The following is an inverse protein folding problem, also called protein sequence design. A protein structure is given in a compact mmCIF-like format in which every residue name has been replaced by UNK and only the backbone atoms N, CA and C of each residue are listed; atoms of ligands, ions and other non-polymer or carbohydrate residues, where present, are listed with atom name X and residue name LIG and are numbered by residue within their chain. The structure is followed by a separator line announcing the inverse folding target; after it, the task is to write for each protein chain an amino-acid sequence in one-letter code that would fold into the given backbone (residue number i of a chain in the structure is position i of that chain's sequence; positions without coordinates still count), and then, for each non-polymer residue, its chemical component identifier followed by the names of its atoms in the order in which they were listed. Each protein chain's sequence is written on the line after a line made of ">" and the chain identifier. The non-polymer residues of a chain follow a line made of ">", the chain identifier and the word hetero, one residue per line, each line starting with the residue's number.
data_IF_575352757892
#
_entry.id   IF_575352757892
#
_cell.length_a   1.000
_cell.length_b   1.000
_cell.length_c   1.000
_cell.angle_alpha   90.00
_cell.angle_beta   90.00
_cell.angle_gamma   90.00
#
_symmetry.space_group_name_H-M   'P 1'
#
loop_
_entity.id
_entity.type
_entity.pdbx_description
1 polymer ?
#
# COMPACT_ATOMS: atom_id res chain seq x y z
N UNK A 1 29.46 3.04 5.99
CA UNK A 1 28.56 2.22 5.72
C UNK A 1 27.79 2.65 4.51
N UNK A 2 28.18 1.50 4.04
CA UNK A 2 27.39 1.23 2.19
C UNK A 2 25.86 1.31 1.81
N UNK A 3 25.09 1.93 1.19
CA UNK A 3 24.19 1.60 0.96
C UNK A 3 23.11 0.43 1.45
N UNK A 4 23.76 -0.71 1.23
CA UNK A 4 23.30 -1.61 1.37
C UNK A 4 23.56 -1.97 2.87
N UNK A 5 24.29 -1.92 3.35
CA UNK A 5 24.82 -2.12 5.05
C UNK A 5 23.74 -1.37 5.67
N UNK A 6 23.60 0.48 5.39
CA UNK A 6 22.17 1.18 5.70
C UNK A 6 20.89 0.64 6.01
N UNK A 7 20.58 -0.22 4.70
CA UNK A 7 19.51 -0.59 4.35
C UNK A 7 19.30 -1.58 5.33
N UNK A 8 20.13 -2.57 5.80
CA UNK A 8 19.85 -3.66 6.69
C UNK A 8 19.59 -3.23 7.83
N UNK A 9 20.51 -2.07 8.71
CA UNK A 9 20.36 -1.42 9.63
C UNK A 9 19.10 -0.67 10.01
N UNK A 10 18.26 0.00 9.22
CA UNK A 10 17.29 0.63 9.36
C UNK A 10 16.26 -0.28 8.89
N UNK A 11 16.03 -1.72 8.79
CA UNK A 11 15.47 -2.43 8.52
C UNK A 11 14.84 -3.20 9.99
N UNK A 12 16.36 -3.50 10.53
CA UNK A 12 16.81 -3.92 11.76
C UNK A 12 16.25 -3.20 13.24
N UNK A 13 16.71 -2.40 12.57
CA UNK A 13 16.10 -0.90 13.66
C UNK A 13 14.41 -0.90 13.62
N UNK A 14 13.59 -0.41 12.57
CA UNK A 14 12.49 -0.50 12.57
C UNK A 14 11.72 -1.63 12.91
N UNK A 15 12.13 -2.97 12.37
CA UNK A 15 11.75 -3.82 13.08
C UNK A 15 11.42 -4.13 15.24
N UNK A 16 12.65 -3.93 14.89
CA UNK A 16 12.43 -3.12 17.12
C UNK A 16 11.37 -2.42 17.40
N UNK A 17 11.28 -1.19 16.52
CA UNK A 17 10.47 -0.18 17.00
C UNK A 17 9.08 -0.50 16.45
N UNK A 18 8.80 -1.12 15.66
CA UNK A 18 7.35 -1.71 15.18
C UNK A 18 7.50 -3.49 14.99
N UNK A 19 7.21 -4.00 15.52
CA UNK A 19 7.13 -5.37 15.28
C UNK A 19 6.15 -5.83 14.54
N UNK A 20 4.95 -5.46 14.90
CA UNK A 20 3.42 -5.26 14.85
C UNK A 20 3.00 -4.76 13.52
N UNK A 21 3.43 -4.06 12.76
CA UNK A 21 3.88 -3.27 11.56
C UNK A 21 2.87 -3.80 10.39
N UNK A 22 1.77 -3.86 10.06
CA UNK A 22 1.42 -4.48 8.94
C UNK A 22 -0.04 -3.43 8.22
N UNK A 23 -0.90 -4.28 6.77
CA UNK A 23 -1.69 -3.25 6.91
C UNK A 23 -3.10 -2.74 7.64
N UNK A 24 -3.33 -1.70 7.57
CA UNK A 24 -4.44 -1.30 8.42
C UNK A 24 -5.56 -1.20 8.16
N UNK A 25 -5.51 -1.58 6.84
CA UNK A 25 -6.91 -2.32 5.70
C UNK A 25 -7.87 -3.17 6.31
N UNK A 26 -9.23 -3.58 6.71
CA UNK A 26 -10.09 -4.39 7.03
C UNK A 26 -10.35 -5.56 5.78
N UNK A 27 -9.48 -6.22 6.02
CA UNK A 27 -9.64 -7.60 5.01
C UNK A 27 -9.63 -9.07 5.78
N UNK A 28 -10.45 -9.82 5.01
CA UNK A 28 -10.56 -11.33 5.48
C UNK A 28 -10.58 -12.08 4.34
N UNK A 29 -10.88 -11.56 2.98
CA UNK A 29 -10.55 -12.11 1.62
C UNK A 29 -9.77 -10.90 0.99
N UNK A 30 -8.85 -11.89 -0.26
CA UNK A 30 -8.01 -10.89 -1.27
C UNK A 30 -8.58 -10.22 -1.82
N UNK A 31 -9.90 -10.32 -2.29
CA UNK A 31 -10.66 -9.44 -3.17
C UNK A 31 -11.43 -8.04 -2.37
N UNK A 32 -11.30 -8.95 -1.25
CA UNK A 32 -12.32 -7.26 -0.54
C UNK A 32 -10.68 -6.53 -0.27
N UNK A 33 -9.41 -7.19 0.22
CA UNK A 33 -8.08 -6.01 -0.25
C UNK A 33 -8.32 -5.42 -1.43
N UNK A 34 -8.05 -5.64 -2.45
CA UNK A 34 -8.13 -5.46 -3.58
C UNK A 34 -9.15 -3.99 -3.82
N UNK A 35 -10.32 -3.99 -3.28
CA UNK A 35 -11.66 -2.81 -3.41
C UNK A 35 -10.96 -2.27 -2.51
N UNK A 36 -10.72 -2.50 -1.73
CA UNK A 36 -9.66 -1.52 0.04
C UNK A 36 -8.84 -0.89 -0.57
N UNK A 37 -8.14 -1.25 -1.52
CA UNK A 37 -6.78 -0.32 -1.92
C UNK A 37 -7.30 0.00 -2.90
N UNK A 38 -8.34 0.02 -3.66
CA UNK A 38 -8.42 1.08 -4.67
C UNK A 38 -9.47 2.31 -4.37
N UNK A 39 -9.86 1.96 -3.54
CA UNK A 39 -10.85 3.23 -2.03
C UNK A 39 -9.98 3.97 -1.55
N UNK A 40 -8.53 3.46 -1.07
CA UNK A 40 -7.75 3.96 -0.26
C UNK A 40 -7.02 5.33 -1.24
N UNK A 41 -7.53 5.12 -2.47
CA UNK A 41 -6.31 6.32 -3.37
C UNK A 41 -7.67 7.45 -2.94
N UNK A 42 -6.44 8.47 -2.28
CA UNK A 42 -6.87 9.61 -1.82
C UNK A 42 -7.86 9.87 -0.88
N UNK A 43 -7.78 8.85 0.04
CA UNK A 43 -8.74 8.68 1.30
C UNK A 43 -7.64 7.89 2.82
N UNK A 44 -8.34 8.13 3.67
CA UNK A 44 -7.53 7.27 4.68
C UNK A 44 -8.29 5.93 4.62
N UNK A 45 -7.38 5.08 5.69
CA UNK A 45 -7.73 3.43 5.57
C UNK A 45 -8.67 3.47 6.83
N UNK A 46 -8.95 4.28 7.30
CA UNK A 46 -10.04 4.36 8.50
C UNK A 46 -11.20 4.91 8.07
N UNK A 47 -11.61 5.72 7.21
CA UNK A 47 -12.46 5.81 6.20
C UNK A 47 -13.11 4.54 5.00
N UNK A 48 -11.77 4.09 4.61
CA UNK A 48 -12.15 3.09 3.72
C UNK A 48 -13.13 1.90 4.75
N UNK A 49 -12.17 1.52 6.09
CA UNK A 49 -12.62 0.48 6.76
C UNK A 49 -14.30 0.75 7.54
N UNK A 50 -14.49 2.45 7.13
CA UNK A 50 -15.93 2.04 7.74
C UNK A 50 -16.99 2.13 6.65
N UNK A 51 -16.49 2.50 5.56
CA UNK A 51 -17.35 2.34 4.01
C UNK A 51 -17.60 0.91 3.32
N UNK A 52 -16.16 -0.08 3.43
CA UNK A 52 -16.76 -1.04 3.22
C UNK A 52 -17.64 -2.50 3.80
N UNK A 53 -17.60 -1.76 5.36
CA UNK A 53 -18.18 -2.88 5.98
C UNK A 53 -19.93 -2.93 5.25
N UNK A 54 -20.62 -1.39 4.95
CA UNK A 54 -22.05 -2.05 3.97
C UNK A 54 -21.69 -2.50 2.59
N UNK A 55 -20.31 -1.92 2.17
CA UNK A 55 -20.09 -2.33 0.55
C UNK A 55 -20.29 -4.09 0.68
N UNK A 56 -19.91 -4.73 1.75
CA UNK A 56 -19.39 -6.43 1.95
C UNK A 56 -20.77 -7.11 2.40
N UNK A 57 -21.58 -5.86 3.14
CA UNK A 57 -22.71 -6.44 4.03
C UNK A 57 -23.74 -6.90 2.33
N UNK A 58 -23.61 -5.86 1.99
CA UNK A 58 -24.88 -5.59 0.58
C UNK A 58 -23.99 -6.52 -0.88
N UNK A 59 -23.05 -7.09 -0.87
CA UNK A 59 -22.89 -7.73 -1.88
C UNK A 59 -21.44 -8.62 -1.55
N UNK A 60 -21.96 -9.82 -0.83
CA UNK A 60 -21.07 -10.51 0.22
C UNK A 60 -20.00 -11.22 -0.57
N UNK A 61 -19.57 -11.64 -1.84
CA UNK A 61 -18.76 -11.83 -2.74
C UNK A 61 -18.67 -11.48 -4.18
N UNK A 62 -17.62 -11.97 -5.03
CA UNK A 62 -17.08 -11.22 -5.90
C UNK A 62 -18.88 -11.31 -6.55
N UNK A 63 -19.19 -12.65 -7.31
CA UNK A 63 -20.27 -12.14 -8.18
C UNK A 63 -21.44 -11.30 -7.96
N UNK A 64 -21.86 -11.48 -6.87
CA UNK A 64 -23.04 -10.33 -6.09
C UNK A 64 -22.29 -9.08 -6.41
N UNK A 65 -21.09 -8.69 -6.30
CA UNK A 65 -20.17 -7.37 -6.77
C UNK A 65 -20.22 -7.13 -8.16
N UNK A 66 -19.97 -8.11 -8.36
CA UNK A 66 -19.79 -7.67 -10.30
C UNK A 66 -21.58 -6.94 -11.08
N UNK A 67 -22.34 -8.23 -9.98
CA UNK A 67 -23.51 -8.05 -11.07
C UNK A 67 -24.57 -6.59 -10.10
N UNK A 68 -23.55 -6.02 -9.04
CA UNK A 68 -23.82 -5.17 -8.90
C UNK A 68 -24.13 -3.60 -9.74
N UNK A 69 -25.51 -2.93 -9.97
CA UNK A 69 -25.37 -1.91 -10.55
C UNK A 69 -24.56 -0.63 -9.79
N UNK A 70 -23.54 -0.19 -11.05
CA UNK A 70 -22.17 0.97 -10.49
C UNK A 70 -22.85 1.64 -9.51
N UNK A 71 -23.79 2.26 -10.00
CA UNK A 71 -24.66 3.42 -9.19
C UNK A 71 -24.94 3.41 -7.88
N UNK A 72 -25.25 1.72 -7.50
CA UNK A 72 -25.31 1.55 -6.32
C UNK A 72 -24.13 1.19 -5.63
N UNK A 73 -22.86 0.95 -6.01
CA UNK A 73 -21.86 0.89 -5.90
C UNK A 73 -21.26 2.52 -5.24
N UNK A 74 -21.50 3.02 -6.32
CA UNK A 74 -20.94 4.94 -6.15
C UNK A 74 -21.34 5.62 -4.99
N UNK A 75 -23.02 4.97 -4.85
CA UNK A 75 -23.76 5.71 -3.75
C UNK A 75 -22.93 5.06 -2.33
N UNK A 76 -22.35 3.97 -2.15
CA UNK A 76 -21.58 3.85 -1.20
C UNK A 76 -20.46 4.08 -0.71
N UNK A 77 -19.59 4.28 -1.80
CA UNK A 77 -18.31 4.45 -1.74
C UNK A 77 -17.97 6.47 -1.80
N UNK A 78 -18.95 6.61 -2.30
CA UNK A 78 -19.12 8.33 -2.23
C UNK A 78 -17.94 8.88 -1.51
N UNK A 79 -18.53 8.24 -0.21
CA UNK A 79 -17.46 8.85 1.40
C UNK A 79 -15.85 8.91 0.74
N UNK A 80 -15.54 7.74 0.51
CA UNK A 80 -14.25 7.66 -0.26
C UNK A 80 -13.30 8.92 -1.35
N UNK A 81 -14.27 9.69 -1.62
CA UNK A 81 -13.96 10.86 -2.63
C UNK A 81 -13.92 10.16 -4.58
N UNK A 82 -13.95 10.48 -5.27
CA UNK A 82 -14.26 10.05 -6.42
C UNK A 82 -14.74 8.72 -6.80
N UNK A 83 -16.04 8.52 -6.29
CA UNK A 83 -16.97 7.84 -6.00
C UNK A 83 -17.37 7.13 -7.75
N UNK A 84 -17.71 8.09 -8.46
CA UNK A 84 -18.15 7.53 -9.84
C UNK A 84 -16.60 6.73 -10.54
N UNK A 85 -15.34 7.30 -10.45
CA UNK A 85 -14.30 6.59 -11.02
C UNK A 85 -13.81 5.34 -10.11
N UNK A 86 -13.74 5.13 -8.65
CA UNK A 86 -13.96 4.15 -7.88
C UNK A 86 -15.09 3.15 -8.39
N UNK A 87 -16.03 3.55 -8.41
CA UNK A 87 -17.34 2.38 -8.72
C UNK A 87 -17.18 1.31 -10.21
N UNK A 88 -16.65 2.51 -10.88
CA UNK A 88 -16.19 1.62 -12.46
C UNK A 88 -15.75 0.91 -12.05
N UNK A 89 -14.66 1.30 -11.32
CA UNK A 89 -12.96 0.50 -11.48
C UNK A 89 -13.07 -1.18 -10.71
N UNK A 90 -14.02 -0.70 -9.88
CA UNK A 90 -14.45 -1.94 -8.91
C UNK A 90 -15.22 -2.97 -9.28
N UNK A 91 -16.15 -2.42 -9.88
CA UNK A 91 -17.46 -3.27 -10.79
C UNK A 91 -16.37 -3.77 -12.04
N UNK A 92 -15.49 -3.39 -12.87
CA UNK A 92 -15.08 -3.60 -13.75
C UNK A 92 -13.99 -4.76 -13.62
N UNK A 93 -13.53 -4.27 -12.06
CA UNK A 93 -12.57 -5.31 -11.49
C UNK A 93 -13.13 -6.76 -11.05
N UNK A 94 -14.21 -6.57 -10.63
CA UNK A 94 -14.93 -7.95 -9.95
C UNK A 94 -16.11 -8.42 -11.35
N UNK A 95 -16.02 -8.20 -12.12
CA UNK A 95 -16.53 -8.92 -13.25
C UNK A 95 -15.08 -9.55 -13.75
N UNK A 96 -14.20 -8.91 -14.34
CA UNK A 96 -13.42 -9.76 -14.62
C UNK A 96 -12.53 -10.94 -14.47
N UNK A 97 -12.21 -10.52 -12.23
CA UNK A 97 -12.50 -11.50 -11.62
C UNK A 97 -13.42 -13.17 -11.66
N UNK A 98 -14.48 -12.90 -11.73
CA UNK A 98 -15.33 -13.71 -12.05
C UNK A 98 -15.64 -14.43 -13.22
N UNK A 99 -15.17 -13.68 -14.40
CA UNK A 99 -15.46 -14.46 -15.63
C UNK A 99 -13.95 -14.72 -16.26
N UNK A 100 -12.76 -14.12 -15.74
CA UNK A 100 -11.68 -14.71 -16.87
C UNK A 100 -10.70 -15.07 -15.47
N UNK A 101 -11.10 -15.63 -14.02
CA UNK A 101 -10.23 -15.28 -12.83
C UNK A 101 -11.08 -16.36 -11.86
N UNK A 102 -12.13 -17.24 -12.12
CA UNK A 102 -13.22 -18.42 -11.43
C UNK A 102 -13.41 -17.05 -9.79
N UNK A 103 -13.31 -15.72 -10.14
CA UNK A 103 -13.91 -15.25 -8.82
C UNK A 103 -12.67 -15.05 -7.75
N UNK A 104 -11.20 -15.69 -8.04
CA UNK A 104 -10.18 -15.73 -7.31
C UNK A 104 -9.41 -14.53 -7.79
N UNK A 105 -8.76 -13.90 -6.56
CA UNK A 105 -7.38 -13.13 -6.89
C UNK A 105 -6.29 -13.60 -7.43
N UNK A 106 -5.61 -13.04 -8.63
CA UNK A 106 -4.59 -14.12 -9.50
C UNK A 106 -2.88 -13.70 -8.34
N UNK A 107 -2.43 -14.53 -8.27
CA UNK A 107 -1.38 -14.92 -7.44
C UNK A 107 0.16 -13.98 -8.39
N UNK A 108 -0.06 -13.83 -9.36
CA UNK A 108 0.60 -12.83 -10.18
C UNK A 108 0.90 -11.46 -10.36
N UNK A 109 1.78 -10.78 -10.45
CA UNK A 109 2.03 -9.95 -10.72
C UNK A 109 1.53 -9.17 -11.45
N UNK A 110 2.11 -9.30 -12.96
CA UNK A 110 1.50 -9.09 -14.15
C UNK A 110 -0.20 -9.19 -14.75
N UNK A 111 -0.66 -10.00 -14.15
CA UNK A 111 -2.19 -10.46 -14.02
C UNK A 111 -3.05 -9.59 -13.02
N UNK A 112 -2.42 -9.39 -12.26
CA UNK A 112 -2.84 -8.02 -11.24
C UNK A 112 -2.92 -6.86 -12.32
N UNK A 113 -1.75 -6.54 -12.72
CA UNK A 113 -1.42 -5.19 -13.46
C UNK A 113 -3.06 -5.24 -14.72
N UNK A 114 -3.11 -6.09 -15.31
CA UNK A 114 -4.67 -6.46 -15.98
C UNK A 114 -5.61 -5.91 -15.53
N UNK A 115 -5.94 -5.91 -14.36
CA UNK A 115 -7.07 -5.58 -13.63
C UNK A 115 -7.74 -4.20 -13.32
N UNK A 116 -8.73 -3.81 -13.86
CA UNK A 116 -8.89 -2.82 -13.66
C UNK A 116 -8.86 -1.47 -12.52
N UNK A 117 -8.36 -0.42 -12.44
CA UNK A 117 -8.31 -0.09 -11.40
C UNK A 117 -7.36 -0.27 -10.61
N UNK A 118 -6.16 -1.59 -11.18
CA UNK A 118 -4.98 -2.18 -10.20
C UNK A 118 -3.65 -1.27 -10.89
N UNK A 119 -3.00 -0.34 -10.19
CA UNK A 119 -1.70 -0.23 -10.76
C UNK A 119 -0.35 -0.93 -9.95
N UNK A 120 1.09 -0.99 -9.98
CA UNK A 120 1.73 -1.03 -9.39
C UNK A 120 2.10 -1.11 -7.98
N UNK A 121 1.41 0.05 -7.71
CA UNK A 121 1.42 0.10 -5.76
C UNK A 121 0.35 -0.99 -5.08
N UNK A 122 -0.70 -0.95 -5.91
CA UNK A 122 -1.74 -1.69 -5.53
C UNK A 122 -1.80 -3.28 -5.77
N UNK A 123 -1.04 -3.43 -7.30
CA UNK A 123 -0.98 -5.17 -7.02
C UNK A 123 0.67 -5.33 -6.34
N UNK A 124 1.59 -4.96 -5.72
CA UNK A 124 2.66 -5.00 -5.21
C UNK A 124 1.79 -5.23 -3.45
N UNK A 125 0.83 -4.62 -2.81
CA UNK A 125 0.61 -4.56 -1.94
C UNK A 125 -0.26 -5.68 -1.45
N UNK A 126 -1.02 -6.40 -2.95
CA UNK A 126 -1.68 -7.64 -3.05
C UNK A 126 -0.39 -8.77 -2.76
N UNK A 127 0.84 -8.57 -3.72
CA UNK A 127 1.52 -9.52 -3.58
C UNK A 127 1.72 -9.35 -2.12
N UNK A 128 2.15 -8.80 -1.23
CA UNK A 128 2.59 -8.95 -0.03
C UNK A 128 1.94 -8.97 1.06
N UNK A 129 0.58 -8.86 1.05
CA UNK A 129 -0.15 -8.66 2.13
C UNK A 129 -1.09 -10.09 2.00
N UNK A 130 -1.67 -10.34 0.79
CA UNK A 130 -2.18 -11.68 0.67
C UNK A 130 -1.46 -12.70 -0.22
N UNK A 131 -0.30 -12.83 -1.01
CA UNK A 131 0.57 -14.31 -1.13
C UNK A 131 1.64 -14.42 -0.21
N UNK A 132 2.00 -13.19 0.70
CA UNK A 132 3.25 -13.23 1.17
C UNK A 132 4.56 -13.37 0.17
N UNK A 133 4.47 -12.83 -0.80
CA UNK A 133 5.51 -12.73 -1.52
C UNK A 133 6.35 -11.64 -1.53
N UNK A 134 7.71 -11.50 -2.30
CA UNK A 134 8.23 -10.11 -2.54
C UNK A 134 8.20 -8.95 -2.93
N UNK A 135 7.95 -7.75 -1.98
CA UNK A 135 6.84 -7.07 -2.87
C UNK A 135 7.15 -5.55 -2.11
N UNK A 136 7.49 -4.57 -2.99
CA UNK A 136 7.93 -3.14 -2.43
C UNK A 136 6.86 -2.06 -2.95
N UNK A 137 6.14 -1.54 -1.82
CA UNK A 137 4.98 -0.58 -2.03
C UNK A 137 5.34 0.92 -1.99
N UNK A 138 5.83 1.32 -2.70
CA UNK A 138 6.05 2.72 -2.55
C UNK A 138 5.04 3.80 -3.04
N UNK A 139 4.87 3.94 -1.65
CA UNK A 139 3.73 5.32 -1.72
C UNK A 139 4.47 6.47 -1.15
N UNK A 140 3.82 7.50 -0.31
CA UNK A 140 4.23 8.43 -0.39
C UNK A 140 5.16 8.76 0.71
N UNK A 141 4.95 8.15 2.12
CA UNK A 141 5.51 7.58 3.52
C UNK A 141 7.28 6.75 2.66
N UNK A 142 6.80 5.96 1.87
CA UNK A 142 7.86 4.97 1.30
C UNK A 142 8.93 5.93 0.74
N UNK A 143 8.62 6.65 0.15
CA UNK A 143 9.43 7.50 -1.44
C UNK A 143 9.95 8.80 -0.20
N UNK A 144 9.39 9.62 0.51
CA UNK A 144 9.27 10.43 1.65
C UNK A 144 10.68 10.16 2.47
N UNK A 145 10.61 8.62 2.73
CA UNK A 145 11.43 8.39 3.91
C UNK A 145 12.66 7.85 3.66
N UNK A 146 12.89 7.39 2.32
CA UNK A 146 13.95 6.71 1.54
C UNK A 146 14.58 7.25 1.24
N UNK A 147 14.44 8.58 0.87
CA UNK A 147 14.99 10.00 0.63
C UNK A 147 15.96 10.64 1.57
N UNK A 148 14.65 10.66 2.98
CA UNK A 148 15.67 12.03 3.91
C UNK A 148 16.47 10.55 4.87
N UNK A 149 16.05 9.03 4.41
CA UNK A 149 17.37 8.18 5.03
C UNK A 149 18.54 8.59 4.24
N UNK A 150 18.23 8.41 3.17
CA UNK A 150 19.67 8.19 2.51
C UNK A 150 20.25 6.89 1.68
N UNK A 151 18.60 6.11 1.69
CA UNK A 151 18.88 4.64 1.15
C UNK A 151 18.54 5.42 -0.87
N UNK A 152 17.97 6.15 -1.32
CA UNK A 152 17.72 7.18 -2.34
C UNK A 152 18.05 8.33 -2.27
N UNK A 153 18.23 9.05 -3.82
CA UNK A 153 18.79 10.44 -3.58
C UNK A 153 18.06 10.90 -4.69
N UNK A 154 17.27 11.65 -4.04
CA UNK A 154 16.27 12.81 -5.29
C UNK A 154 15.42 12.18 -6.09
N UNK A 155 14.98 10.91 -5.45
CA UNK A 155 14.21 10.04 -6.79
C UNK A 155 12.80 10.07 -6.21
N UNK A 156 12.03 10.93 -6.55
CA UNK A 156 10.47 11.23 -6.71
C UNK A 156 9.41 9.87 -7.70
N UNK A 157 10.14 9.64 -8.68
CA UNK A 157 8.92 8.59 -9.52
C UNK A 157 9.04 7.39 -8.70
N UNK A 158 7.55 6.83 -8.40
CA UNK A 158 7.44 5.52 -7.56
C UNK A 158 8.29 4.22 -8.13
N UNK A 159 8.05 4.36 -9.59
CA UNK A 159 8.68 2.84 -10.22
C UNK A 159 10.56 3.18 -10.07
N UNK A 160 10.79 4.03 -9.77
CA UNK A 160 12.41 4.24 -9.99
C UNK A 160 12.61 3.92 -8.68
N UNK A 161 11.35 4.93 -7.49
CA UNK A 161 12.29 4.22 -6.10
C UNK A 161 11.92 2.66 -5.74
N UNK A 162 10.82 2.12 -6.35
CA UNK A 162 10.38 0.47 -6.42
C UNK A 162 11.93 -0.02 -7.00
N UNK A 163 12.13 0.52 -8.04
CA UNK A 163 13.55 -0.52 -8.73
C UNK A 163 15.16 -0.04 -8.07
N UNK A 164 14.85 0.85 -7.24
CA UNK A 164 16.29 1.28 -6.56
C UNK A 164 16.04 0.64 -5.23
N UNK A 165 14.93 0.09 -4.98
CA UNK A 165 14.95 -0.65 -3.05
C UNK A 165 14.79 -2.02 -3.35
N UNK A 166 15.04 -2.80 -4.59
CA UNK A 166 15.08 -3.67 -4.58
C UNK A 166 16.26 -4.43 -5.08
N UNK A 167 17.58 -3.21 -5.17
CA UNK A 167 18.49 -3.73 -4.98
C UNK A 167 19.37 -3.72 -3.39
N UNK A 168 18.38 -3.00 -2.58
CA UNK A 168 18.88 -2.79 -1.41
C UNK A 168 18.17 -3.59 -0.42
N UNK A 169 16.82 -3.88 -0.92
CA UNK A 169 16.05 -4.45 0.61
C UNK A 169 16.29 -5.86 0.29
N UNK A 170 16.39 -7.22 0.75
CA UNK A 170 16.20 -8.41 0.83
C UNK A 170 14.66 -8.29 0.48
N UNK A 171 14.13 -9.43 -0.64
CA UNK A 171 13.42 -9.68 -1.11
C UNK A 171 12.16 -9.85 0.07
N UNK A 172 12.17 -10.89 0.95
CA UNK A 172 11.66 -10.95 2.21
C UNK A 172 10.87 -10.02 3.31
N UNK A 173 12.27 -9.12 3.23
CA UNK A 173 11.58 -8.21 4.31
C UNK A 173 10.94 -6.40 3.20
N UNK A 174 10.90 -6.65 1.89
CA UNK A 174 10.12 -5.63 1.53
C UNK A 174 8.93 -5.31 1.97
N UNK A 175 7.80 -5.99 2.22
CA UNK A 175 6.61 -6.12 2.49
C UNK A 175 6.10 -5.13 3.53
N UNK A 176 7.21 -5.96 4.63
CA UNK A 176 7.22 -5.23 6.39
C UNK A 176 7.99 -4.02 6.60
N UNK A 177 9.05 -3.66 5.74
CA UNK A 177 9.73 -3.13 5.18
C UNK A 177 8.78 -1.48 5.13
N UNK A 178 8.06 -1.60 4.15
CA UNK A 178 6.72 -0.98 3.64
C UNK A 178 6.10 -0.51 4.68
N UNK A 179 5.56 -0.95 5.13
CA UNK A 179 4.46 -1.12 6.70
C UNK A 179 5.18 -0.04 7.38
N UNK A 180 6.37 -0.75 8.13
CA UNK A 180 7.13 0.21 9.02
C UNK A 180 7.66 1.44 9.03
N UNK A 181 7.66 1.72 7.65
CA UNK A 181 8.11 2.64 6.75
C UNK A 181 6.31 4.16 6.88
N UNK A 182 5.41 3.09 6.42
CA UNK A 182 4.44 3.91 6.87
C UNK A 182 3.98 4.39 8.90
N UNK A 183 4.26 3.60 9.78
CA UNK A 183 4.14 3.31 10.51
C UNK A 183 5.22 4.52 10.98
N UNK A 184 6.60 5.05 10.99
CA UNK A 184 7.19 5.48 11.17
C UNK A 184 7.23 6.72 10.69
N UNK A 185 6.67 6.91 9.48
CA UNK A 185 6.24 8.14 8.92
C UNK A 185 4.97 8.97 9.27
N UNK A 186 4.27 8.28 10.31
CA UNK A 186 3.04 9.02 10.51
C UNK A 186 3.48 9.42 11.98
N UNK A 187 4.79 8.78 12.46
CA UNK A 187 4.22 9.08 13.97
C UNK A 187 5.79 9.94 14.21
N UNK A 188 7.00 10.18 13.48
CA UNK A 188 8.10 10.04 14.03
C UNK A 188 8.51 10.98 12.86
N UNK A 189 8.60 10.24 11.42
CA UNK A 189 9.39 11.20 10.46
C UNK A 189 7.68 12.24 10.01
N UNK A 190 7.59 12.86 10.14
CA UNK A 190 6.14 13.39 9.41
C UNK A 190 6.32 13.96 7.90
N UNK A 191 5.06 14.82 7.18
CA UNK A 191 5.55 15.21 6.23
C UNK A 191 5.16 16.87 6.24
N UNK A 192 3.84 17.33 7.68
CA UNK A 192 3.06 18.45 7.26
C UNK A 192 3.82 19.40 8.79
N UNK A 193 4.77 18.79 9.47
CA UNK A 193 5.43 19.50 10.63
C UNK A 193 6.44 18.71 10.54
N UNK A 194 7.32 19.32 11.40
CA UNK A 194 9.26 19.38 11.89
C UNK A 194 9.26 18.11 12.47
N UNK A 195 10.07 16.69 11.23
CA UNK A 195 10.22 15.09 11.73
C UNK A 195 10.34 15.35 13.56
N UNK A 196 10.32 14.50 14.28
CA UNK A 196 10.69 14.08 15.65
C UNK A 196 12.06 13.55 15.27
N UNK A 197 13.17 14.49 14.81
CA UNK A 197 14.43 13.50 15.12
C UNK A 197 14.99 13.40 15.98
N UNK A 198 14.55 13.64 16.86
CA UNK A 198 15.65 13.60 18.83
C UNK A 198 14.76 12.50 19.32
N UNK A 199 13.34 11.77 18.90
CA UNK A 199 12.42 10.65 19.13
C UNK A 199 12.88 9.10 18.26
N UNK A 200 13.86 9.86 16.90
CA UNK A 200 13.51 8.88 15.75
C UNK A 200 14.99 7.90 15.85
N UNK A 201 14.25 6.50 15.97
CA UNK A 201 15.65 5.29 15.72
C UNK A 201 16.65 5.29 15.08
N UNK A 202 16.54 6.24 14.23
CA UNK A 202 17.43 6.34 12.98
C UNK A 202 18.13 7.03 12.97
N UNK A 203 18.58 8.25 14.21
CA UNK A 203 18.40 9.77 13.84
C UNK A 203 20.19 9.47 13.63
N UNK A 204 21.03 8.72 14.19
CA UNK A 204 22.47 8.62 14.09
C UNK A 204 23.00 8.18 12.65
N UNK A 205 22.05 7.23 12.10
CA UNK A 205 22.62 7.10 11.01
C UNK A 205 21.88 7.63 9.53
N UNK A 206 20.91 7.98 9.54
CA UNK A 206 19.75 8.86 8.71
C UNK A 206 20.59 10.22 8.27
N UNK A 207 20.49 10.21 6.64
CA UNK A 207 21.31 11.25 6.13
C UNK A 207 20.43 12.81 6.42
N UNK A 208 18.79 12.79 6.63
CA UNK A 208 18.23 13.91 7.28
C UNK A 208 18.37 14.40 5.66
N UNK A 209 17.97 14.24 4.62
CA UNK A 209 17.76 15.01 3.54
C UNK A 209 16.28 15.70 3.68
N UNK A 210 16.63 16.82 3.29
CA UNK A 210 15.14 17.97 3.09
C UNK A 210 14.23 17.87 4.42
N UNK A 211 15.24 17.73 5.60
CA UNK A 211 14.64 18.09 7.07
C UNK A 211 15.64 19.22 7.68
N UNK A 212 14.34 20.55 7.94
CA UNK A 212 14.88 21.50 8.53
C UNK A 212 14.88 21.62 9.89
#
# INVERSE_FOLDING_TARGET
>A
MTKEELALEVIDRLKKEYPDAGCTLDYNQAWKLLVSVRLAAQCTDARVNVVVKGLFEKYPNVAALADAPVEDIEAIVKPCGLGHSKARDISACMKMLRDEYGGHVPDDFNALLKLPGVGRKSANRIMGDVFGKPAIVTDTHCIRLVNRIGLVEGIKDPKRVEMALWKLIPPEEGSDFCHRLVYHGREVCTARTKPYCDKCCLQDICAKADVE
#
